data_IF_407911171573
#
_entry.id   IF_407911171573
#
_cell.length_a   1.000
_cell.length_b   1.000
_cell.length_c   1.000
_cell.angle_alpha   90.00
_cell.angle_beta   90.00
_cell.angle_gamma   90.00
#
_symmetry.space_group_name_H-M   'P 1'
#
loop_
_entity.id
_entity.type
_entity.pdbx_description
1 polymer ?
#
# COMPACT_ATOMS: atom_id res chain seq x y z
N UNK A 1 -18.98 -26.53 -11.53
CA UNK A 1 -19.31 -25.29 -11.49
C UNK A 1 -17.62 -24.95 -11.78
N UNK A 2 -17.25 -23.96 -12.70
CA UNK A 2 -16.13 -23.88 -13.14
C UNK A 2 -15.29 -23.09 -11.94
N UNK A 3 -14.18 -23.50 -11.43
CA UNK A 3 -13.15 -23.19 -10.25
C UNK A 3 -13.15 -22.17 -10.56
N UNK A 4 -12.42 -21.39 -11.31
CA UNK A 4 -12.45 -19.83 -11.69
C UNK A 4 -13.61 -18.86 -11.40
N UNK A 5 -14.66 -19.62 -11.84
CA UNK A 5 -16.61 -18.99 -11.21
C UNK A 5 -16.60 -19.09 -9.61
N UNK A 6 -16.05 -19.98 -9.41
CA UNK A 6 -16.12 -19.51 -7.56
C UNK A 6 -15.44 -19.09 -6.72
N UNK A 7 -13.98 -19.08 -7.60
CA UNK A 7 -12.98 -17.97 -6.94
C UNK A 7 -13.40 -16.67 -7.51
N UNK A 8 -13.74 -16.07 -8.27
CA UNK A 8 -14.13 -14.28 -8.70
C UNK A 8 -15.64 -14.86 -7.34
N UNK A 9 -16.35 -15.39 -7.36
CA UNK A 9 -17.58 -14.78 -6.79
C UNK A 9 -17.34 -14.45 -5.12
N UNK A 10 -16.36 -15.83 -4.59
CA UNK A 10 -15.32 -15.60 -3.40
C UNK A 10 -14.79 -14.30 -3.31
N UNK A 11 -13.89 -13.81 -4.31
CA UNK A 11 -13.15 -12.77 -4.26
C UNK A 11 -13.76 -10.97 -4.04
N UNK A 12 -14.96 -11.51 -4.99
CA UNK A 12 -15.81 -10.40 -5.32
C UNK A 12 -16.55 -9.55 -3.82
N UNK A 13 -17.34 -11.02 -3.00
CA UNK A 13 -17.86 -10.45 -1.71
C UNK A 13 -17.27 -10.33 -0.32
N UNK A 14 -17.86 -9.78 0.38
CA UNK A 14 -16.88 -9.80 1.46
C UNK A 14 -16.87 -10.90 2.39
N UNK A 15 -18.73 -11.74 2.70
CA UNK A 15 -19.33 -12.55 3.15
C UNK A 15 -18.24 -14.04 2.91
N UNK A 16 -17.86 -14.13 1.34
CA UNK A 16 -17.63 -15.14 0.14
C UNK A 16 -15.89 -14.82 0.63
N UNK A 17 -15.65 -14.28 0.77
CA UNK A 17 -13.94 -13.69 0.80
C UNK A 17 -13.57 -14.54 1.96
N UNK A 18 -13.68 -13.95 3.12
CA UNK A 18 -13.64 -14.04 4.56
C UNK A 18 -13.19 -15.35 5.09
N UNK A 19 -13.89 -16.41 4.65
CA UNK A 19 -13.30 -17.93 4.96
C UNK A 19 -11.91 -18.23 4.06
N UNK A 20 -11.99 -17.68 3.08
CA UNK A 20 -10.63 -18.16 2.03
C UNK A 20 -9.66 -16.92 2.37
N UNK A 21 -10.10 -16.06 2.57
CA UNK A 21 -8.89 -14.90 3.52
C UNK A 21 -8.00 -15.53 4.58
N UNK A 22 -8.90 -15.74 5.54
CA UNK A 22 -8.53 -16.27 6.73
C UNK A 22 -8.17 -17.74 6.69
N UNK A 23 -8.01 -18.63 5.93
CA UNK A 23 -6.82 -19.56 5.27
C UNK A 23 -5.84 -19.50 5.15
N UNK A 24 -5.65 -18.12 3.57
CA UNK A 24 -4.55 -17.55 3.74
C UNK A 24 -3.61 -16.96 4.68
N UNK A 25 -4.45 -16.00 5.35
CA UNK A 25 -3.40 -15.60 7.06
C UNK A 25 -2.92 -16.35 7.51
N UNK A 26 -3.80 -17.85 8.20
CA UNK A 26 -3.15 -19.10 8.86
C UNK A 26 -2.22 -19.58 8.30
N UNK A 27 -2.49 -19.74 7.10
CA UNK A 27 -0.94 -19.85 6.42
C UNK A 27 0.36 -19.71 5.94
N UNK A 28 0.22 -18.18 5.79
CA UNK A 28 0.66 -17.65 6.40
C UNK A 28 2.04 -17.16 7.34
N UNK A 29 1.10 -17.01 8.13
CA UNK A 29 1.73 -16.86 9.65
C UNK A 29 1.87 -18.17 10.62
N UNK A 30 1.85 -19.49 10.41
CA UNK A 30 2.28 -21.40 10.17
C UNK A 30 3.64 -21.08 9.43
N UNK A 31 3.56 -20.67 8.46
CA UNK A 31 5.43 -20.79 8.07
C UNK A 31 5.75 -20.11 8.14
N UNK A 32 5.63 -18.31 8.11
CA UNK A 32 6.51 -17.61 8.95
C UNK A 32 6.75 -17.64 10.29
N UNK A 33 5.99 -18.33 11.05
CA UNK A 33 6.53 -18.84 12.53
C UNK A 33 7.54 -20.34 12.54
N UNK A 34 8.00 -21.42 11.44
CA UNK A 34 8.39 -22.40 11.26
C UNK A 34 10.09 -21.66 10.96
N UNK A 35 9.86 -20.15 10.24
CA UNK A 35 11.46 -19.75 9.77
C UNK A 35 11.87 -18.77 11.34
N UNK A 36 11.19 -17.96 11.87
CA UNK A 36 11.16 -17.31 12.78
C UNK A 36 11.06 -17.94 14.01
N UNK A 37 10.89 -19.08 14.32
CA UNK A 37 10.83 -19.67 15.55
C UNK A 37 12.56 -19.41 16.15
N UNK A 38 12.77 -18.83 16.89
CA UNK A 38 13.80 -18.60 17.92
C UNK A 38 13.73 -18.66 19.59
N UNK A 39 13.36 -19.61 20.24
CA UNK A 39 12.86 -20.71 21.09
C UNK A 39 13.13 -20.13 22.00
N UNK A 40 14.38 -18.50 22.25
CA UNK A 40 15.29 -18.16 23.19
C UNK A 40 14.82 -16.61 22.88
N UNK A 41 14.02 -16.36 21.91
CA UNK A 41 13.65 -14.72 22.03
C UNK A 41 12.82 -14.59 23.37
N UNK A 42 13.20 -13.53 24.48
CA UNK A 42 12.36 -13.28 25.71
C UNK A 42 11.24 -12.11 25.13
N UNK A 43 11.52 -11.70 23.99
CA UNK A 43 10.23 -10.84 23.37
C UNK A 43 9.34 -10.95 22.90
N UNK A 44 8.99 -12.18 22.46
CA UNK A 44 7.74 -13.35 21.49
C UNK A 44 7.75 -12.29 20.46
N UNK A 45 8.64 -11.73 19.63
CA UNK A 45 8.75 -11.59 18.17
C UNK A 45 7.49 -11.80 17.36
N UNK A 46 7.79 -12.94 17.28
CA UNK A 46 6.75 -13.91 16.51
C UNK A 46 5.39 -13.49 16.71
N UNK A 47 5.20 -13.60 18.31
CA UNK A 47 3.70 -13.32 18.11
C UNK A 47 3.19 -11.85 17.87
N UNK A 48 3.96 -11.02 18.05
CA UNK A 48 4.08 -9.66 17.71
C UNK A 48 3.83 -9.22 16.10
N UNK A 49 4.45 -10.30 15.57
CA UNK A 49 4.64 -10.09 14.18
C UNK A 49 3.25 -10.84 13.15
N UNK A 50 2.76 -11.92 14.35
CA UNK A 50 1.77 -12.54 13.36
C UNK A 50 0.61 -11.39 13.74
N UNK A 51 0.71 -10.90 14.88
CA UNK A 51 -0.92 -10.14 15.27
C UNK A 51 -0.58 -8.78 14.21
N UNK A 52 0.54 -8.22 13.87
CA UNK A 52 0.89 -7.21 13.01
C UNK A 52 0.26 -7.85 11.55
N UNK A 53 0.65 -8.88 11.05
CA UNK A 53 0.13 -9.09 9.48
C UNK A 53 -1.37 -9.51 9.35
N UNK A 54 -1.78 -9.68 10.86
CA UNK A 54 -3.12 -10.09 10.68
C UNK A 54 -4.03 -8.96 10.74
N UNK A 55 -4.01 -8.00 11.58
CA UNK A 55 -4.25 -6.45 11.59
C UNK A 55 -4.24 -5.70 10.35
N UNK A 56 -3.40 -5.69 9.57
CA UNK A 56 -2.67 -4.88 8.76
C UNK A 56 -3.21 -5.55 7.13
N UNK A 57 -3.59 -6.65 7.13
CA UNK A 57 -4.23 -7.71 6.04
C UNK A 57 -5.44 -7.49 6.19
N UNK A 58 -6.13 -7.40 7.27
CA UNK A 58 -7.63 -7.22 7.57
C UNK A 58 -8.10 -5.68 7.37
N UNK A 59 -7.54 -4.48 7.61
CA UNK A 59 -7.75 -3.27 7.47
C UNK A 59 -7.42 -2.79 5.57
N UNK A 60 -6.17 -3.98 5.53
CA UNK A 60 -6.45 -3.90 4.13
C UNK A 60 -7.34 -4.47 2.62
N UNK A 61 -7.65 -5.17 3.70
CA UNK A 61 -9.11 -5.66 3.00
C UNK A 61 -10.47 -5.38 3.38
N UNK A 62 -10.28 -4.24 4.68
CA UNK A 62 -11.84 -3.46 4.95
C UNK A 62 -11.33 -2.16 3.32
N UNK A 63 -10.55 -1.77 3.57
CA UNK A 63 -10.17 -0.54 2.45
C UNK A 63 -10.68 -0.46 0.56
N UNK A 64 -10.05 -2.72 0.65
CA UNK A 64 -10.49 -2.85 -0.78
C UNK A 64 -12.16 -2.89 -1.23
N UNK A 65 -12.79 -3.36 0.12
CA UNK A 65 -14.07 -3.24 0.40
C UNK A 65 -15.02 -2.09 0.42
N UNK A 66 -14.22 -1.05 1.14
CA UNK A 66 -14.74 0.01 0.87
C UNK A 66 -14.56 1.36 -0.17
N UNK A 67 -13.56 1.00 -0.36
CA UNK A 67 -13.30 2.21 -2.00
C UNK A 67 -13.21 1.82 -2.85
N UNK A 68 -13.13 0.28 -3.73
CA UNK A 68 -12.71 -0.47 -4.84
C UNK A 68 -14.93 0.43 -5.33
N UNK A 69 -15.11 1.01 -6.92
CA UNK A 69 -15.95 1.46 -7.22
C UNK A 69 -16.76 0.54 -7.88
N UNK A 70 -15.91 -0.87 -8.19
CA UNK A 70 -16.97 -1.63 -9.09
C UNK A 70 -16.19 -3.33 -8.74
N UNK A 71 -16.91 -4.28 -8.91
CA UNK A 71 -16.54 -5.51 -8.89
C UNK A 71 -14.96 -5.67 -9.64
N UNK A 72 -15.35 -5.22 -10.62
CA UNK A 72 -13.43 -5.90 -11.79
C UNK A 72 -12.26 -5.21 -10.20
N UNK A 73 -12.78 -4.36 -9.95
CA UNK A 73 -11.21 -3.63 -8.92
C UNK A 73 -11.58 -4.84 -7.91
N UNK A 74 -12.88 -5.02 -7.22
CA UNK A 74 -12.64 -5.83 -5.84
C UNK A 74 -12.02 -7.30 -6.37
N UNK A 75 -12.19 -8.04 -6.97
CA UNK A 75 -11.93 -9.36 -7.83
C UNK A 75 -10.50 -9.57 -7.84
N UNK A 76 -9.75 -7.82 -8.66
CA UNK A 76 -8.65 -8.32 -8.78
C UNK A 76 -7.37 -7.90 -7.51
N UNK A 77 -7.56 -6.79 -6.73
CA UNK A 77 -6.71 -6.39 -5.86
C UNK A 77 -7.46 -7.70 -4.71
N UNK A 78 -8.14 -7.96 -4.37
CA UNK A 78 -8.51 -8.80 -3.45
C UNK A 78 -7.58 -10.22 -3.73
N UNK A 79 -7.70 -10.46 -4.91
CA UNK A 79 -7.08 -11.72 -5.79
C UNK A 79 -4.98 -11.35 -5.40
N UNK A 80 -5.14 -10.11 -5.86
CA UNK A 80 -3.44 -10.04 -5.39
C UNK A 80 -3.12 -9.83 -3.81
N UNK A 81 -4.07 -9.28 -3.12
CA UNK A 81 -3.93 -9.09 -1.58
C UNK A 81 -3.33 -11.17 -1.03
N UNK A 82 -4.28 -11.99 -1.38
CA UNK A 82 -3.79 -13.30 -1.30
C UNK A 82 -2.78 -13.81 -2.07
N UNK A 83 -2.04 -13.33 -3.12
CA UNK A 83 -0.74 -13.43 -3.82
C UNK A 83 -0.07 -13.05 -2.86
N UNK A 84 0.21 -11.65 -2.11
CA UNK A 84 1.26 -11.19 -1.16
C UNK A 84 1.38 -11.61 -0.02
N UNK A 85 -0.03 -12.00 0.47
CA UNK A 85 -0.06 -13.20 1.62
C UNK A 85 0.69 -14.95 1.43
N UNK A 86 0.10 -15.37 0.10
CA UNK A 86 0.97 -16.68 -0.14
C UNK A 86 2.61 -16.24 -0.63
N UNK A 87 2.90 -15.30 -0.58
CA UNK A 87 4.67 -15.08 -0.82
C UNK A 87 5.14 -14.54 0.26
N UNK A 88 4.41 -14.35 1.06
CA UNK A 88 4.87 -13.87 2.51
C UNK A 88 5.42 -12.60 2.42
N UNK A 89 5.57 -11.93 1.69
CA UNK A 89 5.43 -10.31 1.36
C UNK A 89 4.26 -9.87 2.16
N UNK A 90 5.06 -9.27 3.10
CA UNK A 90 4.17 -8.59 4.06
C UNK A 90 4.02 -7.21 4.03
N UNK A 91 5.00 -6.15 2.98
CA UNK A 91 5.07 -5.17 2.52
C UNK A 91 3.89 -4.55 1.77
N UNK A 92 2.83 -5.20 1.50
CA UNK A 92 1.63 -4.17 1.11
C UNK A 92 0.91 -3.55 1.90
N UNK A 93 0.31 -2.51 1.48
CA UNK A 93 -0.62 -1.31 2.35
C UNK A 93 -1.33 -1.12 1.32
N UNK A 94 -2.72 -1.56 1.27
CA UNK A 94 -3.91 -0.90 0.76
C UNK A 94 -4.31 0.69 1.72
N UNK A 95 -4.71 1.22 0.51
CA UNK A 95 -4.84 2.76 1.40
C UNK A 95 -5.78 3.64 0.86
N UNK A 96 -6.83 4.08 1.59
CA UNK A 96 -7.88 4.76 1.03
C UNK A 96 -7.58 5.95 0.12
N UNK A 97 -8.69 6.31 -0.82
CA UNK A 97 -8.55 7.76 -1.59
C UNK A 97 -7.57 8.60 -0.89
N UNK A 98 -6.45 8.98 -1.96
CA UNK A 98 -6.03 10.17 -2.17
C UNK A 98 -6.43 11.42 -2.68
N UNK A 99 -6.77 12.46 -2.18
CA UNK A 99 -7.40 13.52 -3.04
C UNK A 99 -6.11 14.35 -3.45
N UNK A 100 -5.66 14.34 -3.26
CA UNK A 100 -3.89 15.38 -4.01
C UNK A 100 -2.98 14.13 -3.72
N UNK A 101 -2.64 13.27 -4.42
CA UNK A 101 -1.73 12.22 -4.26
C UNK A 101 0.06 13.01 -3.99
N UNK A 102 0.13 14.15 -5.05
CA UNK A 102 1.16 15.11 -4.83
C UNK A 102 1.70 15.44 -3.44
N UNK A 103 0.63 16.10 -2.60
CA UNK A 103 0.61 16.69 -2.01
C UNK A 103 0.98 15.62 -0.08
N UNK A 104 -0.34 14.71 -0.11
CA UNK A 104 -0.07 13.74 0.44
C UNK A 104 0.96 12.54 0.46
N UNK A 105 1.64 12.58 -0.53
CA UNK A 105 3.17 11.84 -0.72
C UNK A 105 4.14 12.26 -0.24
N UNK A 106 4.44 13.87 -0.85
CA UNK A 106 5.22 14.63 -0.43
C UNK A 106 5.28 15.04 1.34
N UNK A 107 3.87 14.79 2.03
CA UNK A 107 4.02 15.57 3.47
C UNK A 107 4.23 14.08 3.97
N UNK A 108 3.94 13.30 3.68
CA UNK A 108 3.89 11.67 4.18
C UNK A 108 5.74 11.42 4.53
N UNK A 109 6.48 11.69 3.20
CA UNK A 109 7.89 11.51 3.56
C UNK A 109 8.18 12.95 4.33
N UNK A 110 8.14 13.84 3.95
CA UNK A 110 8.80 14.81 5.05
C UNK A 110 8.59 14.72 6.20
N UNK A 111 7.69 14.50 6.97
CA UNK A 111 6.98 14.39 8.05
C UNK A 111 7.84 13.25 8.67
N UNK A 112 8.19 11.78 8.28
CA UNK A 112 8.95 10.85 8.28
C UNK A 112 10.09 11.09 8.51
N UNK A 113 11.02 11.70 7.19
CA UNK A 113 11.83 12.34 7.68
C UNK A 113 12.40 13.26 8.70
N UNK A 114 11.41 14.25 8.83
CA UNK A 114 11.59 15.10 9.88
C UNK A 114 11.51 14.81 11.50
N UNK A 115 10.96 13.67 11.48
CA UNK A 115 10.88 12.66 12.45
C UNK A 115 12.20 12.15 13.15
N UNK A 116 13.19 11.75 12.17
CA UNK A 116 14.44 10.82 11.89
C UNK A 116 15.33 11.72 12.51
N UNK A 117 15.21 13.43 11.97
CA UNK A 117 15.93 14.52 12.45
C UNK A 117 15.94 14.39 13.79
N UNK A 118 15.03 14.91 14.26
CA UNK A 118 14.40 14.98 15.68
C UNK A 118 14.86 14.23 16.44
N UNK A 119 15.03 12.39 16.12
CA UNK A 119 15.70 11.56 16.70
C UNK A 119 17.30 11.80 16.26
N UNK A 120 17.69 11.90 15.43
CA UNK A 120 19.17 11.95 15.35
C UNK A 120 19.61 13.37 16.09
N UNK A 121 19.43 14.56 16.44
CA UNK A 121 19.71 15.53 16.83
C UNK A 121 19.64 15.19 18.57
N UNK A 122 18.68 14.41 18.73
CA UNK A 122 18.29 14.30 20.17
C UNK A 122 19.50 13.09 20.70
N UNK A 123 19.59 12.02 19.81
CA UNK A 123 20.58 11.61 20.17
C UNK A 123 22.37 12.23 20.34
N UNK A 124 22.53 13.23 19.44
CA UNK A 124 23.63 14.00 19.31
C UNK A 124 23.78 14.76 20.18
N UNK A 125 22.68 15.50 20.86
CA UNK A 125 22.99 16.33 21.70
C UNK A 125 22.69 16.12 23.21
N UNK A 126 22.47 14.87 23.50
CA UNK A 126 22.15 14.10 24.90
C UNK A 126 23.25 12.81 25.09
N UNK A 127 23.61 12.25 23.65
CA UNK A 127 24.70 10.90 23.77
C UNK A 127 23.86 9.70 24.22
N UNK A 128 22.12 9.87 23.99
CA UNK A 128 21.31 9.05 24.55
C UNK A 128 21.26 7.99 23.13
N UNK A 129 21.87 7.40 22.86
CA UNK A 129 21.92 7.20 21.54
C UNK A 129 20.67 5.96 21.49
N UNK A 130 20.85 5.06 22.46
CA UNK A 130 19.66 3.76 22.91
C UNK A 130 18.09 4.47 23.14
N UNK A 131 18.07 5.95 22.94
CA UNK A 131 16.62 6.84 23.47
C UNK A 131 15.89 6.17 24.70
N UNK A 132 17.08 5.78 25.63
CA UNK A 132 16.21 5.48 27.04
C UNK A 132 15.22 6.70 27.44
N UNK A 133 15.30 7.89 27.63
CA UNK A 133 14.76 9.09 28.26
C UNK A 133 14.28 10.01 27.05
N UNK A 134 14.41 9.25 25.64
CA UNK A 134 13.64 9.38 24.08
C UNK A 134 12.01 10.62 24.85
N UNK A 135 11.46 9.68 25.33
CA UNK A 135 10.11 9.79 25.58
C UNK A 135 10.03 10.86 26.71
N UNK A 136 10.49 11.02 27.61
CA UNK A 136 10.86 11.55 28.30
C UNK A 136 10.95 13.23 28.40
N UNK A 137 12.02 12.91 27.14
CA UNK A 137 12.07 14.56 26.40
C UNK A 137 11.71 15.01 25.39
N UNK A 138 10.91 13.88 24.76
CA UNK A 138 9.36 14.61 24.03
C UNK A 138 8.15 15.17 24.93
N UNK A 139 7.91 14.20 25.93
CA UNK A 139 6.67 14.78 27.02
C UNK A 139 7.19 16.85 27.72
N UNK A 140 8.44 16.80 27.79
CA UNK A 140 9.02 18.01 28.01
C UNK A 140 8.76 18.87 27.05
N UNK A 141 8.72 18.93 26.06
CA UNK A 141 7.92 19.68 24.64
C UNK A 141 6.84 19.73 24.93
N UNK A 142 6.33 18.69 25.37
CA UNK A 142 4.65 19.12 24.81
C UNK A 142 4.38 19.72 26.30
N UNK A 143 4.73 19.86 27.42
CA UNK A 143 4.68 20.04 28.89
C UNK A 143 4.82 21.50 28.34
N UNK A 144 6.42 22.09 27.57
CA UNK A 144 6.50 23.20 27.52
C UNK A 144 5.65 24.27 26.48
N UNK A 145 4.44 23.51 25.74
CA UNK A 145 3.50 23.90 25.01
C UNK A 145 4.42 24.13 23.22
N UNK A 146 5.13 23.36 23.12
CA UNK A 146 6.64 23.02 21.80
C UNK A 146 5.65 22.21 20.56
N UNK A 147 4.94 21.34 21.24
CA UNK A 147 4.20 20.42 20.49
C UNK A 147 2.94 19.95 21.31
N UNK A 148 1.81 19.66 20.32
CA UNK A 148 0.72 18.79 20.73
C UNK A 148 0.67 17.58 21.12
N UNK A 149 -0.18 17.19 21.79
CA UNK A 149 -0.49 15.46 22.05
C UNK A 149 -0.71 14.99 20.89
N UNK A 150 -1.86 15.06 19.75
CA UNK A 150 -1.63 14.71 18.46
C UNK A 150 0.21 14.73 17.62
N UNK A 151 0.48 15.87 18.15
CA UNK A 151 2.46 15.21 17.41
C UNK A 151 3.06 14.00 17.86
N UNK A 152 2.65 14.25 19.20
CA UNK A 152 3.22 12.87 19.55
C UNK A 152 2.62 11.56 19.35
N UNK A 153 1.44 11.37 18.93
CA UNK A 153 0.86 10.20 18.11
C UNK A 153 1.45 9.86 16.99
N UNK A 154 1.65 10.98 16.23
CA UNK A 154 2.62 11.19 14.90
C UNK A 154 3.91 10.51 14.80
N UNK A 155 4.35 11.22 15.95
CA UNK A 155 5.37 11.10 16.33
C UNK A 155 6.03 9.52 16.17
N UNK A 156 5.24 8.81 17.52
CA UNK A 156 5.70 7.25 17.87
C UNK A 156 5.11 6.75 16.88
N UNK A 157 4.16 7.03 15.73
CA UNK A 157 3.70 6.12 14.35
C UNK A 157 4.97 5.96 13.60
N UNK A 158 5.20 7.32 13.67
CA UNK A 158 6.34 7.27 12.31
C UNK A 158 7.74 6.70 12.91
N UNK A 159 8.10 6.74 14.12
CA UNK A 159 9.39 6.18 14.93
C UNK A 159 9.57 5.00 14.76
N UNK A 160 8.12 4.00 14.99
CA UNK A 160 8.26 2.65 15.64
C UNK A 160 7.37 1.81 14.35
N UNK A 161 6.14 2.52 13.78
CA UNK A 161 5.46 1.91 12.83
C UNK A 161 5.90 2.18 11.51
N UNK A 162 6.50 3.05 10.96
CA UNK A 162 6.93 3.76 9.94
C UNK A 162 8.35 2.92 9.78
N UNK A 163 8.53 3.99 10.14
CA UNK A 163 10.36 3.21 9.99
C UNK A 163 10.81 1.40 9.77
N UNK A 164 9.84 0.85 10.64
CA UNK A 164 10.52 -0.53 10.69
C UNK A 164 9.46 -1.35 9.89
N UNK A 165 8.58 -0.88 9.32
CA UNK A 165 7.26 -1.51 8.58
C UNK A 165 6.70 -1.32 7.15
N UNK A 166 6.91 0.41 7.07
CA UNK A 166 5.64 1.33 6.31
C UNK A 166 6.83 1.63 5.53
N UNK A 167 8.28 2.02 5.43
CA UNK A 167 8.90 3.33 4.79
C UNK A 167 8.90 2.32 3.48
N UNK A 168 9.44 1.14 3.86
CA UNK A 168 9.90 0.64 2.29
C UNK A 168 8.66 -0.55 1.83
N UNK A 169 7.85 -0.40 2.36
CA UNK A 169 6.25 -1.00 2.00
C UNK A 169 5.83 -0.34 0.35
N UNK A 170 5.56 -1.38 -0.25
CA UNK A 170 4.07 -0.66 -1.29
C UNK A 170 3.10 -0.34 -0.70
N UNK A 171 2.44 0.59 -1.32
CA UNK A 171 1.30 1.21 -1.08
C UNK A 171 0.45 1.79 -2.22
N UNK A 172 -0.61 0.91 -2.56
CA UNK A 172 -1.97 0.87 -3.21
C UNK A 172 -2.71 1.58 -2.96
N UNK A 173 -3.02 3.32 -3.22
CA UNK A 173 -3.92 4.03 -2.92
C UNK A 173 -5.06 3.81 -4.40
N UNK A 174 -6.19 3.92 -3.59
CA UNK A 174 -7.33 3.32 -3.99
C UNK A 174 -7.94 4.45 -4.68
N UNK A 175 -8.31 5.03 -6.13
CA UNK A 175 -9.20 6.11 -6.23
C UNK A 175 -8.27 7.38 -6.44
N UNK A 176 -6.46 7.30 -6.51
CA UNK A 176 -5.98 8.28 -6.60
C UNK A 176 -6.01 9.55 -7.55
N UNK A 177 -6.00 10.68 -6.90
CA UNK A 177 -6.58 11.79 -7.56
C UNK A 177 -5.20 12.53 -7.54
N UNK A 178 -5.57 13.40 -9.06
CA UNK A 178 -4.29 14.35 -9.12
C UNK A 178 -4.58 15.51 -10.02
N UNK A 179 -5.22 16.91 -8.81
CA UNK A 179 -6.29 17.91 -9.03
C UNK A 179 -5.63 18.42 -9.92
N UNK A 180 -3.85 18.63 -9.91
CA UNK A 180 -3.38 19.59 -10.61
C UNK A 180 -3.27 19.25 -12.21
N UNK A 181 -3.54 17.59 -12.64
CA UNK A 181 -3.10 16.68 -13.74
C UNK A 181 -4.43 17.19 -14.90
N UNK A 182 -4.55 18.09 -15.40
CA UNK A 182 -5.65 18.49 -16.24
C UNK A 182 -5.67 17.75 -17.53
N UNK A 183 -6.87 17.04 -18.30
CA UNK A 183 -6.88 16.91 -19.69
C UNK A 183 -7.99 17.28 -19.87
N UNK A 184 -7.92 18.10 -21.23
CA UNK A 184 -9.26 18.40 -21.91
C UNK A 184 -10.30 19.67 -20.50
N UNK A 185 -9.81 19.73 -19.49
CA UNK A 185 -10.32 20.77 -18.12
C UNK A 185 -10.55 20.13 -17.71
N UNK A 186 -10.60 18.50 -17.49
CA UNK A 186 -10.87 17.87 -15.93
C UNK A 186 -9.69 17.14 -15.18
N UNK A 187 -9.32 16.97 -14.21
CA UNK A 187 -8.39 16.36 -13.49
C UNK A 187 -8.32 14.58 -13.50
N UNK A 188 -7.33 14.55 -13.43
CA UNK A 188 -7.17 13.15 -13.66
C UNK A 188 -7.62 12.34 -12.54
N UNK A 189 -8.05 11.05 -12.49
CA UNK A 189 -8.30 10.08 -11.06
C UNK A 189 -8.02 8.68 -11.89
N UNK A 190 -6.87 7.98 -11.35
CA UNK A 190 -6.38 6.78 -11.40
C UNK A 190 -7.47 5.87 -10.23
N UNK A 191 -7.50 4.39 -10.85
CA UNK A 191 -7.88 3.43 -9.87
C UNK A 191 -6.97 3.12 -9.11
N UNK A 192 -5.57 2.72 -9.42
CA UNK A 192 -4.91 2.75 -7.64
C UNK A 192 -3.67 3.58 -8.79
N UNK A 193 -2.79 3.94 -7.47
CA UNK A 193 -1.64 4.38 -7.63
C UNK A 193 -0.66 3.31 -6.47
N UNK A 194 0.56 2.66 -7.16
CA UNK A 194 1.43 2.09 -6.30
C UNK A 194 2.38 2.63 -6.28
N UNK A 195 3.02 2.92 -5.01
CA UNK A 195 4.59 4.25 -4.64
C UNK A 195 4.95 3.22 -3.34
N UNK A 196 5.90 3.89 -2.90
CA UNK A 196 6.98 3.55 -2.41
C UNK A 196 7.29 4.42 -1.21
N UNK A 197 6.99 4.96 -0.06
CA UNK A 197 7.68 6.00 0.65
C UNK A 197 8.71 6.51 0.76
N UNK A 198 10.03 5.14 1.04
CA UNK A 198 11.44 5.01 0.77
C UNK A 198 12.17 4.71 -0.46
N UNK A 199 11.29 4.57 -1.65
CA UNK A 199 11.86 5.02 -3.29
C UNK A 199 10.84 5.48 -3.63
N UNK A 200 11.41 6.88 -4.35
CA UNK A 200 10.81 7.75 -5.35
C UNK A 200 10.53 6.87 -6.43
N UNK A 201 11.36 6.20 -6.72
CA UNK A 201 11.09 5.07 -8.81
C UNK A 201 10.25 4.68 -8.26
N UNK A 202 9.28 4.52 -7.31
CA UNK A 202 8.35 3.52 -8.07
C UNK A 202 6.64 4.62 -7.65
N UNK A 203 6.35 4.45 -9.05
CA UNK A 203 4.69 5.76 -9.31
C UNK A 203 4.57 4.84 -10.27
N UNK A 204 3.58 3.60 -9.98
CA UNK A 204 3.13 3.02 -10.88
C UNK A 204 1.56 3.41 -10.55
N UNK A 205 0.74 3.40 -12.15
CA UNK A 205 -0.96 3.61 -12.30
C UNK A 205 -1.23 2.66 -12.28
N UNK A 206 -2.10 2.11 -12.22
CA UNK A 206 -3.10 0.67 -12.33
C UNK A 206 -4.55 1.23 -13.03
N UNK A 207 -4.86 0.84 -13.91
CA UNK A 207 -5.99 1.29 -14.48
C UNK A 207 -6.87 0.01 -14.95
N UNK A 208 -7.99 0.02 -14.51
CA UNK A 208 -9.33 -0.62 -14.04
C UNK A 208 -10.33 -1.00 -15.45
N UNK A 209 -9.96 -1.55 -16.79
CA UNK A 209 -10.72 -0.34 -17.89
C UNK A 209 -11.85 -1.66 -17.70
N UNK A 210 -13.28 -0.88 -17.58
CA UNK A 210 -14.11 -1.84 -17.06
C UNK A 210 -14.69 -1.77 -18.69
N UNK A 211 -15.28 -2.70 -18.91
CA UNK A 211 -15.83 -3.21 -20.15
C UNK A 211 -17.44 -2.32 -20.73
N UNK A 212 -17.68 -1.51 -19.73
CA UNK A 212 -18.70 -0.59 -19.81
C UNK A 212 -18.16 1.52 -20.71
N UNK A 213 -16.95 1.23 -20.68
CA UNK A 213 -16.53 2.61 -21.15
C UNK A 213 -16.24 2.73 -22.75
N UNK A 214 -17.68 3.53 -23.13
CA UNK A 214 -17.58 3.96 -24.50
C UNK A 214 -16.46 3.93 -25.36
N UNK A 215 -15.88 2.67 -26.23
CA UNK A 215 -14.95 2.76 -27.67
C UNK A 215 -15.19 3.58 -28.40
N UNK A 216 -15.29 4.98 -28.19
CA UNK A 216 -15.35 6.13 -29.10
C UNK A 216 -13.52 6.60 -29.15
N UNK A 217 -13.68 7.03 -30.58
CA UNK A 217 -12.49 7.02 -30.97
C UNK A 217 -11.56 8.45 -29.85
N UNK A 218 -12.82 9.64 -29.41
CA UNK A 218 -12.63 10.78 -28.64
C UNK A 218 -12.10 10.34 -27.27
N UNK A 219 -12.59 9.09 -26.61
CA UNK A 219 -12.21 8.22 -25.55
C UNK A 219 -10.89 7.94 -25.46
N UNK A 220 -10.45 7.15 -26.83
CA UNK A 220 -8.94 6.82 -26.90
C UNK A 220 -8.22 7.89 -26.72
N UNK A 221 -7.94 8.44 -28.09
CA UNK A 221 -7.35 10.05 -27.81
C UNK A 221 -7.06 10.68 -26.44
N UNK A 222 -8.60 10.85 -26.17
CA UNK A 222 -8.22 11.57 -24.26
C UNK A 222 -7.35 10.67 -23.03
N UNK A 223 -7.43 8.96 -23.43
CA UNK A 223 -6.88 8.39 -22.63
C UNK A 223 -5.19 8.47 -22.85
N UNK A 224 -5.09 8.40 -24.47
CA UNK A 224 -3.29 8.98 -24.60
C UNK A 224 -3.11 10.28 -24.15
N UNK A 225 -3.72 11.25 -24.07
CA UNK A 225 -3.52 12.62 -23.33
C UNK A 225 -3.18 11.73 -22.39
N UNK A 226 -3.69 11.28 -21.17
CA UNK A 226 -3.95 11.45 -19.60
C UNK A 226 -2.79 10.57 -19.44
N UNK A 227 -2.05 9.38 -20.46
CA UNK A 227 -1.30 8.61 -20.24
C UNK A 227 0.10 9.13 -20.16
N UNK A 228 0.24 10.16 -21.43
CA UNK A 228 1.69 10.80 -21.78
C UNK A 228 1.83 11.93 -20.53
N UNK A 229 0.52 13.16 -20.31
CA UNK A 229 0.66 13.41 -19.38
C UNK A 229 1.44 12.97 -17.89
N UNK A 230 0.90 11.57 -17.68
CA UNK A 230 1.13 10.84 -16.07
C UNK A 230 2.45 10.60 -16.65
N UNK A 231 2.86 10.01 -17.64
CA UNK A 231 4.20 9.78 -18.33
C UNK A 231 5.74 10.63 -18.43
N UNK A 232 5.03 11.72 -18.49
CA UNK A 232 5.98 13.07 -18.53
C UNK A 232 6.17 13.73 -16.99
N UNK A 233 5.13 13.66 -16.01
CA UNK A 233 5.42 13.41 -14.70
C UNK A 233 5.81 12.47 -13.75
N UNK A 234 6.51 11.18 -14.68
CA UNK A 234 7.17 10.12 -13.74
C UNK A 234 6.43 8.93 -13.66
N UNK A 235 5.39 8.74 -13.79
CA UNK A 235 4.14 7.62 -13.73
C UNK A 235 4.67 6.98 -14.64
N UNK A 236 4.48 5.58 -14.77
CA UNK A 236 4.21 4.45 -15.57
C UNK A 236 2.78 4.13 -15.52
N UNK A 237 2.38 4.00 -16.74
CA UNK A 237 0.45 3.17 -16.47
C UNK A 237 0.50 1.73 -16.91
N UNK A 238 -0.27 1.05 -16.55
CA UNK A 238 -0.18 0.06 -17.07
C UNK A 238 -1.73 -0.11 -16.96
N UNK A 239 -2.63 -1.00 -17.45
CA UNK A 239 -4.10 -1.18 -18.07
C UNK A 239 -4.44 -2.79 -17.81
N UNK A 240 -5.10 -3.09 -16.88
CA UNK A 240 -5.76 -4.20 -17.20
C UNK A 240 -7.77 -4.19 -17.50
N UNK A 241 -7.55 -4.89 -18.77
CA UNK A 241 -9.20 -4.60 -19.32
C UNK A 241 -10.09 -5.66 -18.03
N UNK A 242 -11.17 -4.99 -18.03
CA UNK A 242 -11.90 -6.25 -17.17
C UNK A 242 -12.06 -7.39 -17.80
N UNK A 243 -12.21 -7.41 -18.66
CA UNK A 243 -12.15 -9.09 -19.78
C UNK A 243 -10.96 -9.81 -19.17
N UNK A 244 -9.68 -9.70 -19.08
CA UNK A 244 -8.49 -10.05 -18.47
C UNK A 244 -8.80 -10.06 -17.15
N UNK A 245 -8.86 -8.84 -16.15
CA UNK A 245 -9.24 -9.35 -14.67
C UNK A 245 -10.06 -10.37 -14.40
N UNK A 246 -11.58 -10.38 -15.42
CA UNK A 246 -12.47 -11.13 -15.25
C UNK A 246 -12.22 -12.93 -15.30
N UNK A 247 -11.36 -12.73 -16.63
CA UNK A 247 -10.95 -14.10 -17.28
C UNK A 247 -10.14 -14.76 -16.15
N UNK A 248 -9.23 -14.81 -15.63
CA UNK A 248 -7.89 -14.86 -14.81
C UNK A 248 -7.33 -13.63 -13.78
N UNK A 249 -8.11 -13.74 -12.81
CA UNK A 249 -7.37 -12.37 -11.65
C UNK A 249 -6.23 -13.14 -11.18
N UNK A 250 -6.00 -14.09 -10.91
CA UNK A 250 -4.37 -14.83 -10.64
C UNK A 250 -3.62 -14.33 -11.43
N UNK A 251 -3.65 -14.83 -12.81
CA UNK A 251 -2.49 -14.13 -13.77
C UNK A 251 -2.33 -13.14 -13.92
N UNK A 252 -3.25 -11.94 -13.83
CA UNK A 252 -3.15 -10.69 -13.76
C UNK A 252 -2.56 -9.97 -12.48
N UNK A 253 -2.95 -10.74 -11.44
CA UNK A 253 -2.06 -10.30 -10.10
C UNK A 253 -0.40 -10.92 -10.37
N UNK A 254 -0.31 -11.58 -10.65
CA UNK A 254 1.18 -11.90 -10.70
C UNK A 254 1.71 -11.82 -11.66
N UNK A 255 1.12 -10.88 -13.05
CA UNK A 255 1.56 -10.08 -13.48
C UNK A 255 1.99 -8.89 -13.53
N UNK A 256 1.22 -8.07 -12.01
CA UNK A 256 1.14 -6.80 -11.67
C UNK A 256 2.00 -7.36 -10.14
N UNK A 257 2.21 -8.37 -9.77
CA UNK A 257 3.54 -8.38 -8.61
C UNK A 257 4.18 -8.59 -9.46
N UNK A 258 4.67 -9.43 -10.65
CA UNK A 258 6.29 -9.10 -11.00
C UNK A 258 6.36 -7.85 -12.02
N UNK A 259 5.91 -7.36 -12.01
CA UNK A 259 6.02 -5.54 -12.28
C UNK A 259 6.60 -4.94 -11.13
N UNK A 260 5.70 -4.83 -9.99
CA UNK A 260 5.85 -4.22 -9.24
C UNK A 260 7.67 -4.31 -8.66
N UNK A 261 7.88 -5.82 -8.31
CA UNK A 261 9.08 -6.77 -7.84
C UNK A 261 10.18 -5.94 -8.92
N UNK A 262 10.02 -6.16 -10.04
CA UNK A 262 10.97 -5.56 -11.21
C UNK A 262 11.30 -3.99 -10.80
N UNK A 263 10.29 -3.08 -10.13
CA UNK A 263 10.37 -1.67 -10.26
C UNK A 263 11.02 -1.30 -8.69
N UNK A 264 11.35 -2.25 -7.76
CA UNK A 264 12.04 -2.31 -6.74
C UNK A 264 13.43 -2.87 -6.77
N UNK A 265 13.54 -4.18 -7.26
CA UNK A 265 14.69 -4.56 -7.58
C UNK A 265 15.48 -4.89 -9.08
N UNK A 266 15.51 -3.42 -9.39
CA UNK A 266 15.81 -3.60 -11.35
C UNK A 266 16.82 -4.86 -11.61
N UNK A 267 18.12 -5.23 -10.49
CA UNK A 267 19.08 -6.04 -11.23
C UNK A 267 18.45 -7.44 -11.18
N UNK A 268 17.90 -7.97 -11.47
CA UNK A 268 17.35 -9.52 -11.84
C UNK A 268 16.79 -10.20 -12.94
N UNK A 269 17.75 -9.07 -13.68
CA UNK A 269 17.49 -9.52 -15.20
C UNK A 269 19.08 -9.51 -15.57
#
# INVERSE_FOLDING_TARGET
MNETADLRKRLESRELFAPLFNDFIKRSINEQRKVEADPDDPYNFASFYEKFIENYARVNTDIVFECCESPIERIFINSLTLLFLKNRNTELQVTPPLEDVEDAISNFRNNHLDILRVIERYKVDTGDTDLIHFEKFIQGKIDSGRYKEGDYEIFEYHRLVVDNFIWNSYHLSLQAGFPNYKVDGKSIRADILIWCPGNEKVKLIVECDGYQYHSSKESFERDRKRDRLLKSKGYDVVRFSGTEIYRDPVKVSDDLYDLIDNLYNPVKN
#
